data_IF_972644069608
#
_entry.id   IF_972644069608
#
_cell.length_a   1.000
_cell.length_b   1.000
_cell.length_c   1.000
_cell.angle_alpha   90.00
_cell.angle_beta   90.00
_cell.angle_gamma   90.00
#
_symmetry.space_group_name_H-M   'P 1'
#
loop_
_entity.id
_entity.type
_entity.pdbx_description
1 polymer ?
#
# COMPACT_ATOMS: atom_id res chain seq x y z
N UNK A 1 4.66 14.75 13.48
CA UNK A 1 3.64 13.53 14.33
C UNK A 1 2.85 12.53 13.27
N UNK A 2 2.77 11.54 13.88
CA UNK A 2 2.36 10.47 12.82
C UNK A 2 0.71 11.15 12.92
N UNK A 3 0.31 10.29 11.40
CA UNK A 3 -1.17 10.44 11.14
C UNK A 3 -2.09 9.85 12.00
N UNK A 4 -3.26 10.43 12.87
CA UNK A 4 -3.69 9.93 13.91
C UNK A 4 -4.50 8.75 13.75
N UNK A 5 -5.20 8.40 12.49
CA UNK A 5 -6.00 7.15 12.01
C UNK A 5 -4.96 5.92 12.15
N UNK A 6 -3.72 6.05 11.92
CA UNK A 6 -2.78 5.20 11.25
C UNK A 6 -1.39 4.83 12.59
N UNK A 7 -1.67 5.66 13.82
CA UNK A 7 -0.70 5.48 14.50
C UNK A 7 -0.12 4.22 15.03
N UNK A 8 -1.14 3.54 15.89
CA UNK A 8 -0.66 2.46 16.31
C UNK A 8 -0.15 1.28 15.50
N UNK A 9 -0.55 1.20 14.22
CA UNK A 9 0.03 0.26 13.28
C UNK A 9 1.50 1.27 12.79
N UNK A 10 1.50 2.49 12.35
CA UNK A 10 2.78 3.03 12.18
C UNK A 10 3.89 2.95 13.34
N UNK A 11 3.56 3.03 14.89
CA UNK A 11 3.89 2.45 15.78
C UNK A 11 4.84 0.93 15.47
N UNK A 12 3.71 0.14 15.34
CA UNK A 12 4.28 -1.25 15.37
C UNK A 12 5.36 -1.55 14.19
N UNK A 13 4.87 -1.00 13.19
CA UNK A 13 5.67 -1.22 11.76
C UNK A 13 6.84 -0.58 11.90
N UNK A 14 7.25 1.08 12.59
CA UNK A 14 8.20 1.66 13.44
C UNK A 14 9.80 -0.03 13.83
N UNK A 15 8.43 -0.04 14.84
CA UNK A 15 9.20 -1.41 16.12
C UNK A 15 10.12 -2.46 15.11
N UNK A 16 8.72 -2.71 14.21
CA UNK A 16 9.28 -4.16 12.95
C UNK A 16 10.78 -3.81 12.18
N UNK A 17 11.24 -2.28 11.92
CA UNK A 17 12.11 -1.68 11.51
C UNK A 17 13.29 -1.83 12.23
N UNK A 18 13.07 -1.49 13.14
CA UNK A 18 13.91 -1.34 14.61
C UNK A 18 14.48 -2.36 15.03
N UNK A 19 13.57 -3.30 14.81
CA UNK A 19 14.27 -4.87 15.69
C UNK A 19 15.09 -5.27 14.25
N UNK A 20 14.80 -5.02 13.09
CA UNK A 20 15.99 -5.73 11.77
C UNK A 20 17.17 -5.06 12.11
N UNK A 21 17.09 -3.55 12.19
CA UNK A 21 18.37 -3.15 12.62
C UNK A 21 19.16 -2.95 13.83
N UNK A 22 18.23 -3.80 14.79
CA UNK A 22 18.56 -4.13 16.23
C UNK A 22 19.94 -5.51 16.22
N UNK A 23 19.00 -6.05 15.25
CA UNK A 23 19.42 -7.56 15.15
C UNK A 23 20.40 -7.33 14.09
N UNK A 24 20.53 -6.87 13.38
CA UNK A 24 21.86 -6.56 12.45
C UNK A 24 23.57 -5.68 13.16
N UNK A 25 22.67 -4.87 14.18
CA UNK A 25 24.06 -4.68 14.33
C UNK A 25 24.52 -5.66 15.59
N UNK A 26 24.08 -6.38 16.73
CA UNK A 26 24.39 -7.16 17.84
C UNK A 26 24.72 -8.21 17.18
N UNK A 27 24.54 -8.36 16.67
CA UNK A 27 24.16 -10.57 16.01
C UNK A 27 24.68 -10.49 14.18
N UNK A 28 25.47 -9.45 13.49
CA UNK A 28 25.61 -9.48 12.67
C UNK A 28 24.95 -9.86 11.44
N UNK A 29 23.62 -10.43 11.37
CA UNK A 29 22.60 -10.03 10.20
C UNK A 29 22.45 -9.25 9.37
N UNK A 30 21.73 -9.61 8.49
CA UNK A 30 21.66 -8.63 6.77
C UNK A 30 19.80 -9.20 6.94
N UNK A 31 19.36 -8.20 8.19
CA UNK A 31 17.73 -8.21 7.48
C UNK A 31 17.30 -6.86 7.04
N UNK A 32 16.46 -7.13 5.56
CA UNK A 32 16.40 -5.79 5.16
C UNK A 32 14.84 -5.22 5.19
N UNK A 33 14.70 -4.12 5.18
CA UNK A 33 13.20 -3.60 5.33
C UNK A 33 12.91 -2.66 3.76
N UNK A 34 11.97 -2.87 3.50
CA UNK A 34 11.63 -2.02 2.42
C UNK A 34 10.00 -1.45 2.53
N UNK A 35 9.67 0.17 2.61
CA UNK A 35 8.27 0.53 2.62
C UNK A 35 8.11 0.64 1.32
N UNK A 36 6.67 -0.19 0.98
CA UNK A 36 5.42 0.79 -0.33
C UNK A 36 5.00 2.05 -0.06
N UNK A 37 4.37 2.31 -1.21
CA UNK A 37 3.50 3.27 -1.43
C UNK A 37 1.87 2.99 -1.24
N UNK A 38 0.86 3.57 -2.16
CA UNK A 38 -0.02 2.63 -1.75
C UNK A 38 -0.09 1.67 -3.18
N UNK A 39 -0.34 0.53 -2.86
CA UNK A 39 -0.47 -0.75 -3.70
C UNK A 39 -1.76 -1.02 -4.27
N UNK A 40 -2.06 -1.91 -5.51
CA UNK A 40 -3.45 -2.31 -5.90
C UNK A 40 -2.65 -3.67 -7.01
N UNK A 41 -3.64 -4.24 -6.85
CA UNK A 41 -3.93 -5.22 -7.81
C UNK A 41 -4.41 -6.72 -7.36
N UNK A 42 -4.16 -7.91 -8.43
CA UNK A 42 -5.01 -9.08 -7.65
C UNK A 42 -4.81 -9.18 -6.55
N UNK A 43 -6.00 -10.08 -6.02
CA UNK A 43 -5.95 -10.26 -4.75
C UNK A 43 -6.61 -9.19 -3.90
N UNK A 44 -6.40 -7.84 -4.15
CA UNK A 44 -6.92 -6.79 -3.11
C UNK A 44 -8.44 -6.66 -2.92
N UNK A 45 -8.87 -6.43 -2.04
CA UNK A 45 -10.21 -5.83 -1.51
C UNK A 45 -10.84 -5.11 -2.62
N UNK A 46 -11.67 -5.87 -3.51
CA UNK A 46 -12.89 -5.55 -4.53
C UNK A 46 -14.45 -4.74 -3.58
N UNK A 47 -14.24 -4.92 -2.63
CA UNK A 47 -15.49 -4.46 -2.05
C UNK A 47 -15.97 -3.20 -2.00
N UNK A 48 -17.07 -2.57 -2.23
CA UNK A 48 -17.68 -1.43 -2.41
C UNK A 48 -17.45 -0.62 -1.07
N UNK A 49 -17.72 -1.01 -0.23
CA UNK A 49 -17.87 -0.11 0.81
C UNK A 49 -16.84 -0.17 1.78
N UNK A 50 -15.72 -1.18 1.40
CA UNK A 50 -14.27 -1.01 2.81
C UNK A 50 -13.31 -1.49 1.68
N UNK A 51 -13.11 -0.50 0.42
CA UNK A 51 -11.80 -0.64 0.07
C UNK A 51 -10.91 0.41 -0.36
N UNK A 52 -9.38 0.67 -0.49
CA UNK A 52 -8.83 1.56 -0.99
C UNK A 52 -8.69 2.07 -1.97
N UNK A 53 -8.83 3.60 -2.35
CA UNK A 53 -9.52 4.16 -3.55
C UNK A 53 -9.45 3.19 -5.00
N UNK A 54 -8.13 2.89 -5.49
CA UNK A 54 -8.18 2.20 -6.48
C UNK A 54 -9.03 1.20 -6.86
N UNK A 55 -9.51 -0.21 -5.94
CA UNK A 55 -10.04 -1.22 -5.72
C UNK A 55 -12.03 -0.56 -5.81
N UNK A 56 -11.91 0.29 -4.79
CA UNK A 56 -13.21 1.26 -4.69
C UNK A 56 -13.55 1.81 -6.11
N UNK A 57 -12.88 2.39 -6.50
CA UNK A 57 -13.15 3.04 -7.86
C UNK A 57 -13.67 2.22 -8.97
N UNK A 58 -12.40 1.16 -9.15
CA UNK A 58 -12.64 -0.09 -10.50
C UNK A 58 -13.56 -0.87 -9.76
N UNK A 59 -14.19 -0.90 -8.90
CA UNK A 59 -15.77 -1.52 -8.54
C UNK A 59 -16.93 -0.76 -8.76
N UNK A 60 -16.94 1.13 -8.29
CA UNK A 60 -18.20 1.05 -8.41
C UNK A 60 -18.23 2.04 -9.95
N UNK A 61 -17.15 2.09 -10.59
CA UNK A 61 -16.80 2.01 -12.61
C UNK A 61 -17.90 1.17 -13.17
N UNK A 62 -17.46 -0.54 -12.71
CA UNK A 62 -17.62 -1.66 -13.09
C UNK A 62 -19.46 -1.94 -12.95
N UNK A 63 -19.53 -1.13 -11.99
CA UNK A 63 -20.98 -1.47 -11.66
C UNK A 63 -21.99 -0.30 -12.24
N UNK A 64 -21.54 0.80 -12.49
CA UNK A 64 -22.03 1.93 -13.29
C UNK A 64 -22.18 1.37 -14.56
N UNK A 65 -20.76 0.83 -15.36
CA UNK A 65 -21.22 0.55 -16.53
C UNK A 65 -22.07 -0.85 -16.88
N UNK A 66 -22.15 -1.10 -15.77
CA UNK A 66 -23.13 -2.80 -16.05
C UNK A 66 -24.89 -2.02 -16.18
N UNK A 67 -25.08 -1.22 -15.08
CA UNK A 67 -26.19 -0.48 -14.76
C UNK A 67 -26.66 0.76 -15.81
N UNK A 68 -25.53 0.97 -16.69
CA UNK A 68 -25.71 2.20 -17.22
C UNK A 68 -26.44 3.65 -16.68
N UNK A 69 -25.41 3.58 -15.80
CA UNK A 69 -25.53 4.94 -14.65
C UNK A 69 -25.15 5.89 -15.44
N UNK A 70 -25.96 7.32 -15.15
CA UNK A 70 -25.54 8.75 -16.03
C UNK A 70 -23.87 9.01 -15.51
N UNK A 71 -24.12 9.04 -14.04
CA UNK A 71 -22.61 9.35 -13.05
C UNK A 71 -22.34 8.44 -12.07
N UNK A 72 -21.04 8.63 -11.97
CA UNK A 72 -20.27 8.13 -10.68
C UNK A 72 -19.97 9.17 -9.71
N UNK A 73 -19.94 9.63 -8.70
CA UNK A 73 -19.31 11.03 -7.55
C UNK A 73 -18.86 10.44 -6.99
N UNK A 74 -17.66 11.24 -6.79
CA UNK A 74 -16.12 10.95 -6.30
C UNK A 74 -16.25 11.81 -4.77
N UNK A 75 -16.00 12.02 -3.86
CA UNK A 75 -16.08 12.82 -2.44
C UNK A 75 -14.89 13.82 -3.48
N UNK A 76 -14.39 14.95 -2.98
CA UNK A 76 -13.50 16.02 -2.56
C UNK A 76 -13.33 16.51 -3.90
N UNK A 77 -12.43 17.34 -4.07
CA UNK A 77 -11.92 18.08 -5.59
C UNK A 77 -11.71 17.43 -6.29
N UNK A 78 -11.03 16.50 -6.08
CA UNK A 78 -10.01 15.71 -7.48
C UNK A 78 -8.14 16.38 -7.35
N UNK A 79 -8.02 17.46 -6.43
CA UNK A 79 -6.87 17.94 -7.07
C UNK A 79 -5.52 17.74 -5.91
N UNK A 80 -6.28 16.57 -5.12
CA UNK A 80 -4.90 16.08 -3.91
C UNK A 80 -4.10 14.73 -4.99
N UNK A 81 -2.72 15.38 -4.75
CA UNK A 81 -2.02 13.98 -5.55
C UNK A 81 -1.73 12.79 -5.06
N UNK A 82 -1.75 11.70 -5.55
CA UNK A 82 -1.21 10.27 -4.73
C UNK A 82 -0.27 9.41 -5.33
N UNK A 83 -0.06 9.11 -4.95
CA UNK A 83 1.01 7.84 -5.69
C UNK A 83 0.83 6.34 -5.64
N UNK A 84 1.14 5.57 -6.43
CA UNK A 84 0.18 4.15 -6.54
C UNK A 84 1.56 3.10 -7.70
N UNK A 85 1.39 2.15 -6.87
CA UNK A 85 2.33 1.27 -7.54
C UNK A 85 1.90 -0.02 -7.45
N UNK A 86 2.14 -1.08 -8.78
CA UNK A 86 1.25 -2.21 -8.76
C UNK A 86 1.76 -3.32 -8.25
N UNK A 87 1.50 -4.28 -7.47
CA UNK A 87 1.73 -5.28 -6.24
C UNK A 87 2.95 -5.94 -7.35
N UNK A 88 2.72 -6.12 -8.39
CA UNK A 88 3.57 -6.82 -9.32
C UNK A 88 5.11 -6.31 -9.04
N UNK A 89 5.20 -4.88 -9.42
CA UNK A 89 6.25 -4.18 -9.24
C UNK A 89 6.74 -4.23 -7.65
N UNK A 90 5.71 -4.19 -7.28
CA UNK A 90 6.03 -4.02 -5.31
C UNK A 90 7.10 -5.59 -5.00
N UNK A 91 6.79 -6.24 -5.56
CA UNK A 91 7.09 -8.07 -5.44
C UNK A 91 8.41 -7.62 -6.29
N UNK A 92 8.99 -7.56 -7.05
CA UNK A 92 10.03 -7.33 -8.37
C UNK A 92 10.82 -6.40 -7.28
N UNK A 93 10.50 -5.34 -6.83
CA UNK A 93 11.57 -4.46 -6.51
C UNK A 93 12.16 -5.22 -5.16
N UNK A 94 11.09 -5.39 -3.93
CA UNK A 94 11.25 -6.55 -2.55
C UNK A 94 12.21 -7.82 -2.90
N UNK A 95 12.13 -8.54 -3.94
CA UNK A 95 12.87 -9.58 -4.79
C UNK A 95 14.50 -8.87 -4.83
N UNK A 96 14.67 -7.84 -5.78
CA UNK A 96 15.58 -7.33 -6.06
C UNK A 96 16.68 -6.42 -5.04
N UNK A 97 15.54 -5.86 -3.60
CA UNK A 97 16.72 -5.53 -2.90
C UNK A 97 16.74 -6.54 -1.65
N UNK A 98 16.34 -7.74 -1.66
CA UNK A 98 17.04 -8.62 -1.25
C UNK A 98 17.89 -9.51 -1.35
N UNK A 99 18.00 -10.15 -3.36
CA UNK A 99 19.11 -10.32 -3.72
C UNK A 99 20.56 -9.52 -3.75
N UNK A 100 20.21 -8.21 -3.95
CA UNK A 100 21.39 -7.21 -3.48
C UNK A 100 22.30 -7.70 -2.99
N UNK A 101 24.05 -7.89 -3.19
CA UNK A 101 25.34 -8.19 -2.49
C UNK A 101 25.35 -7.12 -1.19
N UNK A 102 25.55 -7.63 0.07
CA UNK A 102 25.70 -7.41 1.40
C UNK A 102 26.99 -6.23 1.21
#
# INVERSE_FOLDING_TARGET
TLEPTNEPYAIAKIAGIKLCESYNRQYGRDYRSVMPTNLYGPHDNFHPDNSHVIPALLRRFHEAAQSHAPEVVVWGSGTPMREFLHVDDMAAASIHVMELAR
#
